data_IF_156141305881
#
_entry.id   IF_156141305881
#
_cell.length_a   1.000
_cell.length_b   1.000
_cell.length_c   1.000
_cell.angle_alpha   90.00
_cell.angle_beta   90.00
_cell.angle_gamma   90.00
#
_symmetry.space_group_name_H-M   'P 1'
#
loop_
_entity.id
_entity.type
_entity.pdbx_description
1 polymer ?
#
# COMPACT_ATOMS: atom_id res chain seq x y z
N UNK A 1 -2.66 -4.23 12.67
CA UNK A 1 -2.74 -3.07 13.97
C UNK A 1 -4.09 -2.65 14.42
N UNK A 2 -3.93 -2.63 16.01
CA UNK A 2 -5.33 -2.38 16.34
C UNK A 2 -5.75 -0.76 16.28
N UNK A 3 -7.21 -0.29 15.73
CA UNK A 3 -7.58 0.93 15.69
C UNK A 3 -7.24 1.54 17.11
N UNK A 4 -6.71 2.67 17.23
CA UNK A 4 -7.14 3.25 18.58
C UNK A 4 -8.87 3.35 19.00
N UNK A 5 -8.65 2.75 19.90
CA UNK A 5 -10.15 3.05 20.46
C UNK A 5 -10.73 4.42 20.57
N UNK A 6 -10.18 5.64 20.76
CA UNK A 6 -10.89 6.94 20.62
C UNK A 6 -11.02 7.70 19.42
N UNK A 7 -10.91 6.75 18.27
CA UNK A 7 -11.03 7.42 17.20
C UNK A 7 -12.84 7.15 16.82
N UNK A 8 -12.99 6.47 17.02
CA UNK A 8 -14.66 6.35 17.24
C UNK A 8 -15.53 7.26 17.95
N UNK A 9 -14.90 7.38 19.50
CA UNK A 9 -15.15 8.24 20.50
C UNK A 9 -15.11 9.89 20.26
N UNK A 10 -14.05 10.20 19.05
CA UNK A 10 -13.94 11.52 18.72
C UNK A 10 -14.84 11.41 17.58
N UNK A 11 -14.77 10.69 16.57
CA UNK A 11 -16.55 11.13 15.56
C UNK A 11 -17.29 11.30 16.22
N UNK A 12 -17.89 9.81 17.49
CA UNK A 12 -19.32 10.56 17.73
C UNK A 12 -19.24 11.53 18.95
N UNK A 13 -18.33 12.30 19.20
CA UNK A 13 -18.23 13.74 19.97
C UNK A 13 -18.52 15.09 19.01
N UNK A 14 -18.02 14.35 18.03
CA UNK A 14 -17.98 15.67 16.50
C UNK A 14 -19.07 15.55 15.73
N UNK A 15 -20.27 14.31 15.75
CA UNK A 15 -21.39 14.60 15.28
C UNK A 15 -22.52 14.98 16.20
N UNK A 16 -21.99 15.14 18.01
CA UNK A 16 -22.54 15.50 19.00
C UNK A 16 -22.30 17.28 18.56
N UNK A 17 -21.21 17.55 17.78
CA UNK A 17 -21.43 18.97 18.13
C UNK A 17 -20.01 19.67 18.77
N UNK A 18 -19.80 18.74 19.59
CA UNK A 18 -18.44 19.11 20.49
C UNK A 18 -17.20 19.59 19.52
N UNK A 19 -16.44 20.59 20.23
CA UNK A 19 -15.20 21.40 19.72
C UNK A 19 -14.51 20.61 19.96
N UNK A 20 -13.47 20.82 18.86
CA UNK A 20 -11.99 20.17 19.01
C UNK A 20 -11.57 20.14 20.20
N UNK A 21 -11.30 21.51 20.56
CA UNK A 21 -10.33 21.62 22.28
C UNK A 21 -11.16 21.50 22.80
N UNK A 22 -12.45 21.26 22.81
CA UNK A 22 -13.34 20.42 24.31
C UNK A 22 -12.70 18.83 24.13
N UNK A 23 -12.96 17.87 22.64
CA UNK A 23 -12.92 16.44 22.77
C UNK A 23 -11.61 16.17 23.35
N UNK A 24 -10.36 17.33 23.10
CA UNK A 24 -9.12 16.87 24.08
C UNK A 24 -9.09 16.85 25.09
N UNK A 25 -9.94 17.86 25.54
CA UNK A 25 -9.93 17.58 27.34
C UNK A 25 -10.45 16.79 27.97
N UNK A 26 -11.68 16.29 27.56
CA UNK A 26 -12.31 15.02 27.72
C UNK A 26 -11.44 13.51 27.56
N UNK A 27 -10.84 13.63 26.57
CA UNK A 27 -10.06 12.26 26.08
C UNK A 27 -8.97 12.19 26.51
N UNK A 28 -7.97 13.52 26.73
CA UNK A 28 -6.80 13.56 26.99
C UNK A 28 -5.67 13.99 25.92
N UNK A 29 -6.12 13.49 24.93
CA UNK A 29 -5.49 13.35 23.37
C UNK A 29 -5.01 14.79 22.95
N UNK A 30 -3.81 14.79 22.51
CA UNK A 30 -3.34 16.05 22.03
C UNK A 30 -4.18 16.41 20.87
N UNK A 31 -4.76 17.91 20.68
CA UNK A 31 -5.88 18.52 20.51
C UNK A 31 -5.24 18.40 18.37
N UNK A 32 -3.85 18.44 18.11
CA UNK A 32 -3.29 17.94 16.80
C UNK A 32 -3.66 16.50 16.14
N UNK A 33 -4.14 15.89 17.06
CA UNK A 33 -4.06 14.46 16.80
C UNK A 33 -5.78 14.31 16.62
N UNK A 34 -6.81 15.07 17.12
CA UNK A 34 -7.81 14.99 17.15
C UNK A 34 -8.62 15.84 16.12
N UNK A 35 -7.74 16.96 15.82
CA UNK A 35 -7.62 17.54 14.82
C UNK A 35 -7.38 16.87 13.27
N UNK A 36 -6.50 15.98 13.42
CA UNK A 36 -6.54 15.13 12.23
C UNK A 36 -7.41 13.95 11.99
N UNK A 37 -7.77 13.52 13.17
CA UNK A 37 -9.50 12.68 13.05
C UNK A 37 -10.24 13.38 12.44
N UNK A 38 -10.60 14.24 12.78
CA UNK A 38 -11.64 15.11 12.52
C UNK A 38 -11.62 15.52 10.97
N UNK A 39 -10.38 16.09 10.79
CA UNK A 39 -10.10 16.47 9.07
C UNK A 39 -10.64 14.97 8.26
N UNK A 40 -9.77 14.31 8.87
CA UNK A 40 -9.98 12.88 7.95
C UNK A 40 -11.31 12.03 7.72
N UNK A 41 -12.10 12.49 8.65
CA UNK A 41 -13.58 12.33 8.94
C UNK A 41 -14.43 13.00 7.80
N UNK A 42 -14.33 14.03 7.94
CA UNK A 42 -14.78 15.67 6.62
C UNK A 42 -14.13 15.31 5.76
N UNK A 43 -12.91 14.98 5.33
CA UNK A 43 -12.30 14.34 3.93
C UNK A 43 -12.70 13.29 3.46
N UNK A 44 -12.58 12.06 3.84
CA UNK A 44 -12.94 10.98 3.66
C UNK A 44 -14.27 10.00 4.06
N UNK A 45 -15.06 10.62 4.96
CA UNK A 45 -16.18 10.05 5.43
C UNK A 45 -15.72 8.74 6.57
N UNK A 46 -14.67 8.50 7.35
CA UNK A 46 -14.72 7.41 7.74
C UNK A 46 -13.30 8.42 8.78
N UNK A 47 -13.45 7.47 10.26
CA UNK A 47 -12.07 7.78 11.38
C UNK A 47 -11.59 6.37 11.59
N UNK A 48 -11.05 5.24 10.13
CA UNK A 48 -10.55 4.34 10.62
C UNK A 48 -9.12 4.51 10.07
N UNK A 49 -8.17 4.20 10.27
CA UNK A 49 -6.72 4.41 10.16
C UNK A 49 -6.28 4.17 8.49
N UNK A 50 -5.72 5.15 8.41
CA UNK A 50 -5.20 4.58 6.56
C UNK A 50 -3.98 3.68 6.54
N UNK A 51 -4.36 2.60 5.54
CA UNK A 51 -3.55 2.12 5.33
C UNK A 51 -2.22 2.86 5.14
N UNK A 52 -0.89 2.32 5.84
CA UNK A 52 0.60 3.17 5.75
C UNK A 52 0.98 2.47 4.45
N UNK A 53 1.50 3.35 3.43
CA UNK A 53 2.43 3.21 2.40
C UNK A 53 3.74 2.41 2.75
N UNK A 54 4.10 1.34 2.76
CA UNK A 54 5.17 0.79 2.51
C UNK A 54 6.27 1.13 1.53
N UNK A 55 7.57 1.03 1.64
CA UNK A 55 8.82 1.05 0.45
C UNK A 55 8.27 0.17 -0.66
N UNK A 56 7.74 0.51 -1.32
CA UNK A 56 8.02 -0.14 -2.64
C UNK A 56 8.73 -0.75 -2.64
N UNK A 57 8.36 -2.14 -3.69
CA UNK A 57 9.57 -3.15 -3.93
C UNK A 57 9.92 -2.91 -5.25
N UNK A 58 11.05 -3.39 -5.76
CA UNK A 58 11.56 -2.75 -6.89
C UNK A 58 11.33 -3.45 -8.05
N UNK A 59 10.57 -4.50 -7.83
CA UNK A 59 9.00 -4.80 -8.85
C UNK A 59 8.47 -3.62 -9.56
N UNK A 60 7.67 -3.22 -8.45
CA UNK A 60 6.30 -2.19 -8.49
C UNK A 60 7.18 -0.92 -9.19
N UNK A 61 8.08 -0.67 -9.74
CA UNK A 61 8.84 0.18 -10.57
C UNK A 61 8.26 -0.05 -11.73
N UNK A 62 6.96 0.53 -12.32
CA UNK A 62 6.59 0.67 -13.71
C UNK A 62 7.66 0.44 -15.04
N UNK A 63 8.78 0.94 -14.73
CA UNK A 63 9.75 0.40 -15.70
C UNK A 63 9.97 -0.83 -15.75
N UNK A 64 10.42 -1.87 -14.62
CA UNK A 64 10.87 -2.88 -14.35
C UNK A 64 9.72 -4.04 -14.92
N UNK A 65 8.52 -3.58 -14.11
CA UNK A 65 7.21 -4.48 -14.74
C UNK A 65 7.24 -4.31 -16.55
N UNK A 66 6.90 -3.03 -17.17
CA UNK A 66 7.05 -2.84 -18.37
C UNK A 66 8.33 -3.79 -19.52
N UNK A 67 9.54 -3.77 -18.79
CA UNK A 67 10.43 -4.34 -19.86
C UNK A 67 10.26 -6.19 -19.33
N UNK A 68 10.66 -6.52 -18.39
CA UNK A 68 9.87 -8.12 -17.95
C UNK A 68 8.94 -8.08 -18.81
N UNK A 69 7.80 -7.71 -19.04
CA UNK A 69 6.19 -7.75 -19.62
C UNK A 69 6.78 -8.08 -21.60
N UNK A 70 7.69 -7.33 -21.93
CA UNK A 70 7.73 -7.04 -23.10
C UNK A 70 9.07 -8.16 -23.58
N UNK A 71 9.43 -8.28 -22.88
CA UNK A 71 10.88 -9.67 -23.60
C UNK A 71 9.97 -11.01 -23.20
N UNK A 72 9.16 -11.34 -22.25
CA UNK A 72 8.12 -12.63 -21.96
C UNK A 72 7.86 -12.86 -23.56
N UNK A 73 6.63 -11.50 -23.73
CA UNK A 73 5.83 -11.46 -24.73
C UNK A 73 6.51 -11.21 -26.26
N UNK A 74 7.49 -11.44 -26.22
CA UNK A 74 8.52 -10.77 -27.31
C UNK A 74 9.26 -12.74 -27.88
N UNK A 75 10.18 -13.25 -26.70
CA UNK A 75 10.70 -14.36 -26.59
C UNK A 75 10.46 -15.09 -25.54
N UNK A 76 9.44 -15.75 -25.77
CA UNK A 76 8.70 -16.81 -25.30
C UNK A 76 9.76 -18.59 -24.01
N UNK A 77 10.74 -18.07 -25.00
CA UNK A 77 12.11 -19.29 -24.57
C UNK A 77 13.11 -18.72 -23.96
N UNK A 78 12.68 -17.61 -23.00
CA UNK A 78 13.84 -16.69 -22.26
C UNK A 78 13.33 -17.45 -21.07
N UNK A 79 14.68 -17.83 -20.24
CA UNK A 79 14.73 -18.23 -19.06
C UNK A 79 14.61 -17.08 -18.05
N UNK A 80 13.86 -17.10 -17.24
CA UNK A 80 13.31 -15.90 -15.75
C UNK A 80 14.98 -15.81 -15.40
N UNK A 81 15.87 -16.19 -15.12
CA UNK A 81 17.60 -16.34 -14.80
C UNK A 81 18.44 -15.24 -16.07
N UNK A 82 17.97 -15.36 -17.39
CA UNK A 82 18.61 -14.58 -18.38
C UNK A 82 17.95 -12.81 -18.22
N UNK A 83 16.41 -13.29 -17.98
CA UNK A 83 16.01 -11.98 -17.68
C UNK A 83 16.39 -11.07 -16.47
N UNK A 84 17.15 -11.83 -15.43
CA UNK A 84 17.15 -11.25 -14.08
C UNK A 84 18.35 -11.04 -14.14
N UNK A 85 19.42 -11.72 -14.96
CA UNK A 85 20.85 -10.97 -15.32
C UNK A 85 21.36 -9.69 -15.81
N UNK A 86 20.10 -9.78 -17.20
CA UNK A 86 20.37 -8.40 -17.93
C UNK A 86 20.05 -7.43 -17.27
N UNK A 87 19.03 -7.95 -16.37
CA UNK A 87 18.14 -6.36 -15.85
C UNK A 87 18.43 -6.22 -14.57
N UNK A 88 19.77 -6.82 -14.23
CA UNK A 88 20.69 -6.50 -12.95
C UNK A 88 19.76 -6.31 -11.19
N UNK A 89 18.52 -7.39 -11.08
CA UNK A 89 17.42 -8.07 -10.88
C UNK A 89 17.36 -8.92 -9.82
N UNK A 90 17.19 -9.52 -8.88
CA UNK A 90 16.72 -10.62 -8.39
C UNK A 90 15.71 -11.88 -9.52
N UNK A 91 16.39 -13.28 -9.42
CA UNK A 91 15.01 -14.17 -9.98
C UNK A 91 13.74 -13.90 -9.34
N UNK A 92 13.88 -13.44 -8.34
CA UNK A 92 12.62 -13.60 -7.28
C UNK A 92 12.05 -12.34 -7.58
N UNK A 93 12.48 -11.07 -7.84
CA UNK A 93 11.62 -9.65 -8.75
C UNK A 93 11.02 -10.30 -10.05
N UNK A 94 11.74 -10.73 -10.88
CA UNK A 94 10.86 -11.73 -12.44
C UNK A 94 9.93 -12.77 -12.12
N UNK A 95 10.30 -13.73 -11.23
CA UNK A 95 8.95 -14.57 -11.25
C UNK A 95 7.69 -13.88 -10.58
N UNK A 96 8.20 -12.74 -9.03
CA UNK A 96 6.79 -12.38 -8.91
C UNK A 96 6.07 -11.32 -9.92
N UNK A 97 6.55 -10.56 -10.77
CA UNK A 97 6.22 -10.25 -11.62
C UNK A 97 5.41 -11.12 -12.94
N UNK A 98 5.54 -12.28 -12.75
CA UNK A 98 5.21 -13.18 -13.71
C UNK A 98 4.13 -13.88 -13.48
N UNK A 99 3.99 -14.38 -12.25
CA UNK A 99 3.38 -14.59 -10.92
C UNK A 99 1.84 -13.63 -10.93
N UNK A 100 2.52 -12.42 -10.28
CA UNK A 100 0.91 -11.57 -10.15
C UNK A 100 0.73 -11.02 -11.02
N UNK A 101 1.45 -10.92 -12.64
CA UNK A 101 1.28 -10.40 -13.77
C UNK A 101 0.68 -11.05 -15.03
N UNK A 102 0.99 -12.06 -14.76
CA UNK A 102 0.90 -13.29 -16.54
C UNK A 102 0.23 -13.83 -15.91
N UNK A 103 -0.24 -14.40 -14.53
CA UNK A 103 -0.62 -15.77 -14.21
C UNK A 103 0.25 -17.26 -14.19
N UNK A 104 0.80 -17.13 -15.11
CA UNK A 104 2.13 -17.93 -15.23
C UNK A 104 3.06 -18.68 -13.97
N UNK A 105 2.55 -19.79 -13.63
CA UNK A 105 2.95 -20.81 -12.97
C UNK A 105 4.47 -21.36 -13.24
N UNK A 106 5.57 -21.38 -12.90
CA UNK A 106 6.62 -21.61 -13.17
C UNK A 106 6.77 -23.21 -13.16
N UNK A 107 7.29 -23.57 -14.08
CA UNK A 107 7.92 -24.76 -14.24
C UNK A 107 8.95 -25.42 -15.66
N UNK A 108 8.15 -24.62 -16.46
CA UNK A 108 9.19 -24.88 -17.61
C UNK A 108 9.18 -23.89 -19.00
N UNK A 109 10.50 -23.42 -18.86
CA UNK A 109 11.05 -23.04 -19.68
C UNK A 109 12.79 -22.69 -19.63
N UNK A 110 12.64 -24.23 -20.27
CA UNK A 110 14.49 -24.58 -20.65
C UNK A 110 14.28 -24.20 -22.23
#
# INVERSE_FOLDING_TARGET
MRSSPHRATIAHLVDEGCSTAEIARRLHINDRTVGRIVAQCRERGHHLPLPKSGRPRTVDVPRIRKVVKKRISRNDEVSMNESASDLHISRRCVQDIVKCELDLHSDRFL
#
